data_IF_034008497775
#
_entry.id   IF_034008497775
#
_cell.length_a   1.000
_cell.length_b   1.000
_cell.length_c   1.000
_cell.angle_alpha   90.00
_cell.angle_beta   90.00
_cell.angle_gamma   90.00
#
_symmetry.space_group_name_H-M   'P 1'
#
loop_
_entity.id
_entity.type
_entity.pdbx_description
1 polymer ?
#
# COMPACT_ATOMS: atom_id res chain seq x y z
N UNK A 1 4.81 -20.49 -17.61
CA UNK A 1 5.14 -19.71 -16.83
C UNK A 1 3.74 -19.12 -16.23
N UNK A 2 3.19 -19.09 -15.35
CA UNK A 2 2.26 -18.50 -14.25
C UNK A 2 2.33 -16.99 -14.19
N UNK A 3 1.32 -16.17 -14.46
CA UNK A 3 1.45 -14.92 -14.43
C UNK A 3 1.43 -14.34 -12.84
N UNK A 4 1.85 -13.98 -12.01
CA UNK A 4 1.65 -12.73 -10.75
C UNK A 4 1.53 -11.22 -10.90
N UNK A 5 0.33 -10.75 -10.86
CA UNK A 5 0.56 -9.58 -11.25
C UNK A 5 0.01 -8.68 -10.10
N UNK A 6 0.67 -7.58 -9.54
CA UNK A 6 0.77 -6.47 -9.22
C UNK A 6 -0.50 -5.46 -9.86
N UNK A 7 -1.70 -5.21 -8.93
CA UNK A 7 -2.74 -3.54 -9.46
C UNK A 7 -1.62 -2.44 -9.36
N UNK A 8 -1.70 -2.53 -8.14
CA UNK A 8 -0.85 -1.48 -7.73
C UNK A 8 0.73 -1.29 -7.36
N UNK A 9 1.83 -0.54 -8.30
CA UNK A 9 3.01 -0.81 -7.80
C UNK A 9 3.53 0.59 -7.83
N UNK A 10 2.64 1.38 -6.84
CA UNK A 10 3.26 2.80 -6.51
C UNK A 10 3.17 4.05 -7.36
N UNK A 11 2.10 3.42 -8.72
CA UNK A 11 1.85 4.03 -9.62
C UNK A 11 0.58 4.79 -10.32
N UNK A 12 -0.57 5.17 -9.05
CA UNK A 12 -1.49 5.45 -9.18
C UNK A 12 -1.68 6.68 -10.16
N UNK A 13 -2.88 6.59 -10.63
CA UNK A 13 -3.06 8.14 -11.40
C UNK A 13 -2.71 9.48 -11.23
N UNK A 14 -1.83 10.37 -11.47
CA UNK A 14 -1.79 11.86 -11.62
C UNK A 14 -2.84 12.49 -11.27
N UNK A 15 -3.84 12.03 -12.11
CA UNK A 15 -5.05 12.47 -12.48
C UNK A 15 -6.09 12.35 -10.81
N UNK A 16 -6.06 11.60 -10.22
CA UNK A 16 -6.56 10.98 -9.06
C UNK A 16 -5.95 11.75 -8.31
N UNK A 17 -4.58 11.77 -7.84
CA UNK A 17 -3.63 13.10 -7.28
C UNK A 17 -3.96 14.41 -7.22
N UNK A 18 -4.47 14.98 -8.61
CA UNK A 18 -4.33 16.24 -8.75
C UNK A 18 -5.86 16.63 -8.36
N UNK A 19 -7.11 15.93 -8.10
CA UNK A 19 -8.36 15.81 -8.02
C UNK A 19 -8.72 15.85 -6.52
N UNK A 20 -8.37 14.62 -5.95
CA UNK A 20 -8.15 15.08 -4.31
C UNK A 20 -7.04 14.07 -3.65
N UNK A 21 -6.07 14.52 -4.06
CA UNK A 21 -4.43 13.86 -3.47
C UNK A 21 -4.40 12.16 -3.14
N UNK A 22 -4.89 11.85 -4.03
CA UNK A 22 -4.94 10.19 -4.57
C UNK A 22 -5.28 8.95 -3.01
N UNK A 23 -4.16 8.71 -2.45
CA UNK A 23 -4.43 7.82 -1.18
C UNK A 23 -4.54 8.49 0.23
N UNK A 24 -4.22 9.92 -0.12
CA UNK A 24 -4.96 10.77 1.06
C UNK A 24 -6.81 11.07 1.07
N UNK A 25 -7.21 10.97 -0.01
CA UNK A 25 -8.14 10.27 0.46
C UNK A 25 -9.19 9.27 0.23
N UNK A 26 -10.40 9.14 1.28
CA UNK A 26 -11.14 7.63 0.95
C UNK A 26 -11.97 7.37 -0.46
N UNK A 27 -11.88 8.37 -0.88
CA UNK A 27 -12.47 8.54 -2.53
C UNK A 27 -11.54 7.15 -4.05
N UNK A 28 -10.29 7.26 -3.25
CA UNK A 28 -9.16 6.19 -4.08
C UNK A 28 -10.04 4.83 -3.83
N UNK A 29 -10.48 4.56 -2.60
CA UNK A 29 -10.83 3.07 -2.17
C UNK A 29 -12.14 2.81 -3.25
N UNK A 30 -12.99 3.38 -3.75
CA UNK A 30 -14.00 3.29 -4.88
C UNK A 30 -12.89 3.05 -6.21
N UNK A 31 -12.84 4.06 -6.76
CA UNK A 31 -11.78 3.99 -7.76
C UNK A 31 -10.63 3.09 -7.90
N UNK A 32 -9.66 2.80 -7.25
CA UNK A 32 -9.19 1.45 -6.59
C UNK A 32 -9.99 -0.22 -6.86
N UNK A 33 -11.10 -0.28 -6.68
CA UNK A 33 -11.56 -0.78 -6.94
C UNK A 33 -12.63 -1.01 -7.86
N UNK A 34 -12.87 -0.25 -8.67
CA UNK A 34 -13.67 -0.38 -9.92
C UNK A 34 -12.14 -0.80 -10.83
N UNK A 35 -11.26 0.22 -10.65
CA UNK A 35 -10.33 -0.62 -11.65
C UNK A 35 -9.41 -1.94 -11.53
N UNK A 36 -10.11 -2.40 -10.32
CA UNK A 36 -9.59 -3.83 -10.12
C UNK A 36 -10.39 -4.67 -10.79
N UNK A 37 -11.41 -4.11 -10.90
CA UNK A 37 -12.91 -5.17 -11.42
C UNK A 37 -12.05 -5.13 -13.03
N UNK A 38 -11.89 -3.94 -13.20
CA UNK A 38 -11.70 -3.39 -14.96
C UNK A 38 -10.13 -4.93 -15.24
N UNK A 39 -9.53 -5.17 -14.37
CA UNK A 39 -8.41 -5.97 -14.52
C UNK A 39 -8.89 -7.67 -13.77
N UNK A 40 -9.68 -7.74 -13.47
CA UNK A 40 -10.25 -9.23 -13.08
C UNK A 40 -11.14 -9.55 -14.42
N UNK A 41 -12.19 -8.37 -14.92
CA UNK A 41 -13.07 -8.93 -16.07
C UNK A 41 -11.86 -9.20 -17.33
N UNK A 42 -11.07 -8.54 -17.81
CA UNK A 42 -10.14 -8.08 -18.92
C UNK A 42 -9.32 -9.29 -18.97
N UNK A 43 -8.45 -10.04 -17.71
CA UNK A 43 -7.02 -10.81 -17.40
C UNK A 43 -7.71 -12.30 -16.77
N UNK A 44 -8.41 -12.25 -15.99
CA UNK A 44 -8.96 -13.09 -14.81
C UNK A 44 -9.47 -14.45 -15.52
N UNK A 45 -9.45 -14.88 -16.47
CA UNK A 45 -9.43 -15.60 -17.61
C UNK A 45 -8.11 -16.76 -17.72
N UNK A 46 -6.93 -15.80 -17.12
CA UNK A 46 -5.39 -16.57 -17.28
C UNK A 46 -4.72 -16.28 -15.89
N UNK A 47 -5.28 -14.80 -15.76
CA UNK A 47 -4.73 -14.59 -14.62
C UNK A 47 -4.83 -15.33 -13.35
N UNK A 48 -4.23 -16.29 -12.68
CA UNK A 48 -4.73 -16.90 -11.27
C UNK A 48 -3.97 -16.28 -9.98
N UNK A 49 -3.17 -15.98 -10.08
CA UNK A 49 -2.48 -15.07 -8.76
C UNK A 49 -2.31 -13.41 -8.92
N UNK A 50 -3.29 -12.63 -8.20
CA UNK A 50 -3.37 -11.18 -7.98
C UNK A 50 -2.94 -10.72 -6.28
N UNK A 51 -2.14 -9.48 -6.89
CA UNK A 51 -1.34 -8.64 -5.82
C UNK A 51 -2.45 -7.40 -5.50
N UNK A 52 -2.97 -6.89 -4.64
CA UNK A 52 -3.41 -5.68 -5.03
C UNK A 52 -2.65 -4.61 -4.52
N UNK A 53 -2.34 -4.48 -3.07
CA UNK A 53 -0.85 -3.55 -3.75
C UNK A 53 0.41 -3.99 -2.97
N UNK A 54 1.34 -3.64 -3.76
CA UNK A 54 2.98 -3.69 -3.16
C UNK A 54 3.33 -2.81 -2.04
N UNK A 55 4.14 -3.68 -1.47
CA UNK A 55 4.47 -2.54 -0.05
C UNK A 55 4.15 -1.57 0.46
N UNK A 56 3.02 -1.38 1.17
CA UNK A 56 2.28 -0.61 1.26
C UNK A 56 2.90 0.53 2.63
N UNK A 57 3.46 0.10 3.33
CA UNK A 57 4.22 0.85 4.23
C UNK A 57 5.37 1.34 3.70
N UNK A 58 6.46 0.61 2.65
CA UNK A 58 6.85 1.49 1.93
C UNK A 58 6.61 2.46 1.21
N UNK A 59 5.23 2.55 0.68
CA UNK A 59 5.00 3.56 0.23
C UNK A 59 4.25 4.75 0.69
N UNK A 60 3.42 4.30 2.06
CA UNK A 60 3.08 5.43 2.74
C UNK A 60 4.57 6.28 3.56
N UNK A 61 5.16 5.22 4.22
CA UNK A 61 6.72 5.92 4.64
C UNK A 61 7.62 6.74 3.70
N UNK A 62 7.71 6.38 2.34
CA UNK A 62 8.49 7.35 1.66
C UNK A 62 8.06 8.34 0.56
N UNK A 63 6.59 8.12 0.49
CA UNK A 63 5.81 9.15 -0.03
C UNK A 63 4.66 10.15 0.73
N UNK A 64 4.74 10.06 1.73
CA UNK A 64 4.68 10.86 2.96
C UNK A 64 5.17 10.73 4.52
N UNK A 65 6.30 10.27 4.69
CA UNK A 65 7.26 10.56 6.07
C UNK A 65 8.09 11.13 5.31
N UNK A 66 9.56 10.52 4.43
CA UNK A 66 10.43 11.26 3.84
C UNK A 66 10.61 12.12 2.38
N UNK A 67 9.62 11.79 1.73
CA UNK A 67 8.96 12.53 0.53
C UNK A 67 10.32 11.76 -0.46
N UNK A 68 10.63 10.72 -0.69
CA UNK A 68 11.52 10.44 -1.18
C UNK A 68 10.92 9.81 -2.75
N UNK A 69 9.57 9.18 -2.86
CA UNK A 69 8.79 9.07 -3.68
C UNK A 69 7.77 10.00 -4.10
N UNK A 70 6.96 9.64 -5.35
CA UNK A 70 6.31 10.62 -6.03
C UNK A 70 5.17 10.03 -4.47
N UNK A 71 4.02 11.43 -4.11
CA UNK A 71 3.73 12.69 -4.64
C UNK A 71 4.89 13.14 -3.90
N UNK A 72 5.26 13.10 -3.33
CA UNK A 72 6.89 13.52 -2.51
C UNK A 72 6.78 14.14 -0.96
N UNK A 73 5.92 13.69 -0.33
CA UNK A 73 5.21 14.90 1.05
C UNK A 73 6.12 14.42 1.91
N UNK A 74 6.30 15.55 2.81
CA UNK A 74 6.41 15.44 4.20
C UNK A 74 6.80 16.77 4.75
N UNK A 75 6.57 16.80 6.54
CA UNK A 75 6.75 17.89 6.95
C UNK A 75 7.56 18.99 6.18
N UNK A 76 7.39 20.35 6.94
CA UNK A 76 8.41 21.01 6.31
C UNK A 76 9.72 21.36 7.09
N UNK A 77 9.78 20.40 8.99
CA UNK A 77 10.78 20.99 9.84
C UNK A 77 11.68 19.74 9.34
N UNK A 78 11.61 19.42 8.31
CA UNK A 78 12.53 17.86 7.68
C UNK A 78 13.62 18.90 7.15
N UNK A 79 12.82 19.37 6.54
CA UNK A 79 14.36 20.19 5.20
C UNK A 79 14.48 19.29 4.29
N UNK A 80 14.03 18.38 3.45
CA UNK A 80 13.99 17.66 2.86
C UNK A 80 13.57 18.03 1.17
N UNK A 81 13.47 18.83 1.05
CA UNK A 81 12.61 19.60 -0.03
C UNK A 81 11.43 19.16 -0.93
N UNK A 82 10.53 18.46 0.33
CA UNK A 82 9.34 17.91 0.11
C UNK A 82 8.37 18.99 -0.84
N UNK A 83 7.53 18.25 -1.41
CA UNK A 83 6.02 18.95 -2.06
C UNK A 83 4.96 19.69 -0.83
N UNK A 84 5.49 19.09 0.57
CA UNK A 84 4.72 19.88 1.68
C UNK A 84 4.06 18.66 2.03
N UNK A 85 2.92 18.70 3.42
CA UNK A 85 2.34 17.84 4.11
C UNK A 85 2.76 17.75 5.39
N UNK A 86 2.20 16.34 6.18
CA UNK A 86 2.89 16.45 8.03
C UNK A 86 2.91 14.63 7.68
N UNK A 87 4.33 14.62 8.06
CA UNK A 87 4.89 12.90 8.31
C UNK A 87 4.41 12.71 9.48
N UNK A 88 3.69 13.53 10.38
CA UNK A 88 3.14 12.29 11.47
C UNK A 88 1.23 12.30 11.57
N UNK A 89 0.50 12.23 10.35
CA UNK A 89 -0.45 12.37 9.98
C UNK A 89 -0.77 11.62 8.81
N UNK A 90 0.11 12.11 7.80
CA UNK A 90 -0.23 11.52 6.23
C UNK A 90 -0.07 9.71 6.34
N UNK A 91 1.17 9.02 6.75
CA UNK A 91 1.20 8.08 6.78
C UNK A 91 0.30 7.09 6.90
N UNK A 92 -0.10 7.58 8.36
CA UNK A 92 -0.93 6.61 8.68
C UNK A 92 -2.32 6.92 7.92
N UNK A 93 -3.17 8.27 7.82
CA UNK A 93 -3.98 8.40 6.49
C UNK A 93 -4.44 7.37 4.92
N UNK A 94 -2.61 7.43 4.52
CA UNK A 94 -2.36 6.57 3.58
C UNK A 94 -2.87 5.20 3.70
N UNK A 95 -1.59 4.73 4.78
CA UNK A 95 -1.98 3.43 4.87
C UNK A 95 -3.34 3.19 4.64
N UNK A 96 -4.26 3.91 5.79
CA UNK A 96 -5.09 3.42 6.22
C UNK A 96 -5.98 2.94 5.03
N UNK A 97 -6.15 4.24 4.29
CA UNK A 97 -7.10 3.92 2.74
C UNK A 97 -6.56 3.01 1.46
N UNK A 98 -4.80 2.45 1.96
CA UNK A 98 -4.44 0.98 0.98
C UNK A 98 -5.30 0.09 2.00
N UNK A 99 -5.35 -0.40 3.02
CA UNK A 99 -5.86 -1.31 3.57
C UNK A 99 -7.27 -1.33 3.30
N UNK A 100 -8.18 0.02 2.82
CA UNK A 100 -9.61 0.13 2.82
C UNK A 100 -10.00 -0.21 1.45
N UNK A 101 -8.50 0.15 0.57
CA UNK A 101 -8.66 -0.20 -1.03
C UNK A 101 -8.71 -1.84 -1.53
N UNK A 102 -7.42 -1.96 -0.78
CA UNK A 102 -7.20 -3.74 -1.01
C UNK A 102 -8.34 -4.43 0.01
N UNK A 103 -9.13 -4.35 1.12
CA UNK A 103 -10.62 -4.78 1.35
C UNK A 103 -11.62 -4.89 0.18
N UNK A 104 -11.62 -3.47 -0.16
CA UNK A 104 -12.83 -3.38 -1.23
C UNK A 104 -12.70 -4.42 -2.11
N UNK A 105 -11.02 -4.27 -3.12
CA UNK A 105 -10.99 -5.39 -4.10
C UNK A 105 -10.89 -6.77 -4.05
N UNK A 106 -10.59 -7.04 -3.04
CA UNK A 106 -10.51 -8.25 -2.40
C UNK A 106 -11.98 -9.01 -2.11
N UNK A 107 -12.34 -8.29 -1.38
CA UNK A 107 -13.85 -8.72 -1.35
C UNK A 107 -14.65 -8.72 -2.55
N UNK A 108 -14.65 -7.68 -3.27
CA UNK A 108 -15.45 -7.79 -5.07
C UNK A 108 -14.25 -8.86 -6.22
N UNK A 109 -13.36 -9.38 -5.66
CA UNK A 109 -12.84 -10.91 -6.22
C UNK A 109 -13.70 -12.13 -5.82
N UNK A 110 -13.77 -12.07 -4.19
CA UNK A 110 -14.15 -13.06 -3.44
C UNK A 110 -15.39 -13.52 -4.04
N UNK A 111 -15.89 -12.57 -4.03
CA UNK A 111 -18.10 -12.42 -4.06
C UNK A 111 -18.41 -12.89 -5.35
N UNK A 112 -17.57 -11.96 -6.65
CA UNK A 112 -17.69 -12.09 -8.07
C UNK A 112 -16.98 -12.84 -9.08
N UNK A 113 -15.61 -13.15 -9.08
CA UNK A 113 -14.88 -13.68 -9.87
C UNK A 113 -14.49 -14.89 -9.53
N UNK A 114 -13.91 -14.92 -8.27
CA UNK A 114 -13.27 -16.04 -7.61
C UNK A 114 -14.11 -17.59 -7.28
N UNK A 115 -15.02 -17.61 -7.52
CA UNK A 115 -15.46 -19.15 -7.95
C UNK A 115 -15.51 -19.03 -9.57
N UNK A 116 -15.73 -18.59 -10.64
CA UNK A 116 -15.39 -18.63 -11.56
C UNK A 116 -13.88 -18.70 -12.31
N UNK A 117 -13.28 -18.35 -11.60
CA UNK A 117 -11.99 -17.89 -12.25
C UNK A 117 -10.39 -18.29 -11.46
N UNK A 118 -11.13 -19.01 -10.34
CA UNK A 118 -10.11 -19.73 -9.63
C UNK A 118 -9.18 -19.41 -9.26
N UNK A 119 -8.69 -18.38 -8.83
CA UNK A 119 -7.76 -17.38 -8.65
C UNK A 119 -7.49 -17.02 -7.09
N UNK A 120 -6.11 -16.83 -6.51
CA UNK A 120 -5.66 -16.43 -5.48
C UNK A 120 -5.67 -14.84 -5.08
N UNK A 121 -5.94 -14.31 -4.35
CA UNK A 121 -5.75 -12.32 -4.55
C UNK A 121 -5.02 -12.29 -2.93
N UNK A 122 -4.43 -11.28 -2.71
CA UNK A 122 -3.71 -11.16 -2.10
C UNK A 122 -2.88 -9.55 -1.98
N UNK A 123 -2.00 -9.05 -0.69
CA UNK A 123 -1.43 -7.94 -0.66
C UNK A 123 0.12 -8.48 -0.64
N UNK A 124 1.34 -7.44 -1.29
CA UNK A 124 2.53 -8.33 -0.66
C UNK A 124 3.27 -7.41 -0.16
N UNK A 125 3.87 -7.01 1.32
CA UNK A 125 4.61 -6.97 1.97
C UNK A 125 6.33 -6.48 2.21
N UNK A 126 6.81 -5.49 2.34
CA UNK A 126 8.49 -6.10 2.22
C UNK A 126 8.33 -5.22 3.71
N UNK A 127 9.66 -6.88 4.26
CA UNK A 127 9.95 -6.22 5.83
C UNK A 127 11.60 -6.66 5.68
N UNK A 128 12.42 -5.80 6.56
CA UNK A 128 13.59 -6.06 7.45
C UNK A 128 13.47 -7.30 8.08
N UNK A 129 14.65 -7.83 8.12
CA UNK A 129 14.40 -8.61 9.51
C UNK A 129 15.67 -7.68 10.56
N UNK A 130 14.73 -7.50 11.50
CA UNK A 130 15.59 -6.25 12.75
C UNK A 130 15.99 -7.27 13.68
N UNK A 131 16.94 -6.84 13.89
CA UNK A 131 17.60 -7.85 15.22
C UNK A 131 17.94 -6.39 16.05
N UNK A 132 17.35 -7.22 17.81
CA UNK A 132 17.86 -6.37 18.47
C UNK A 132 19.60 -6.27 18.72
N UNK A 133 20.49 -4.77 19.60
CA UNK A 133 21.44 -4.54 19.24
C UNK A 133 22.01 -4.85 20.20
N UNK A 134 21.66 -5.45 21.58
CA UNK A 134 22.38 -6.37 22.50
C UNK A 134 20.98 -7.33 23.14
N UNK A 135 21.27 -7.87 24.29
CA UNK A 135 20.51 -8.63 25.10
C UNK A 135 19.90 -8.23 25.89
N UNK A 136 19.83 -6.43 25.97
CA UNK A 136 18.93 -5.66 27.02
C UNK A 136 17.51 -5.77 26.57
N UNK A 137 16.73 -5.73 27.47
CA UNK A 137 15.50 -5.67 27.25
C UNK A 137 14.66 -4.62 26.50
N UNK A 138 15.50 -3.54 26.64
CA UNK A 138 15.25 -2.50 26.19
C UNK A 138 15.45 -2.70 24.27
N UNK A 139 16.51 -3.08 24.42
CA UNK A 139 16.68 -3.32 22.65
C UNK A 139 15.95 -4.45 21.92
N UNK A 140 16.13 -5.46 22.96
CA UNK A 140 14.61 -6.57 22.56
C UNK A 140 13.30 -6.22 21.73
N UNK A 141 12.94 -5.04 22.70
CA UNK A 141 11.41 -4.07 22.73
C UNK A 141 11.19 -3.18 21.55
N UNK A 142 13.03 -2.82 21.48
CA UNK A 142 13.12 -1.61 20.15
C UNK A 142 12.98 -2.89 18.80
N UNK A 143 13.57 -3.90 18.64
CA UNK A 143 13.58 -4.33 17.46
C UNK A 143 12.05 -5.10 17.57
N UNK A 144 11.71 -5.29 18.33
CA UNK A 144 9.98 -5.83 17.94
C UNK A 144 9.10 -4.60 17.64
N UNK A 145 9.61 -3.32 18.32
CA UNK A 145 8.37 -2.37 17.92
C UNK A 145 8.80 -1.91 16.75
N UNK A 146 10.13 -1.74 15.74
CA UNK A 146 10.38 -1.52 14.38
C UNK A 146 9.35 -2.73 13.75
N UNK A 147 9.66 -4.01 13.94
CA UNK A 147 9.07 -4.85 13.34
C UNK A 147 7.71 -4.36 13.32
N UNK A 148 7.01 -4.04 14.16
CA UNK A 148 5.39 -3.78 14.20
C UNK A 148 5.25 -3.35 13.14
N UNK A 149 5.73 -1.88 13.49
CA UNK A 149 5.54 -0.72 12.51
C UNK A 149 6.34 -0.62 10.58
N UNK A 150 6.58 -2.02 10.75
CA UNK A 150 7.03 -2.36 8.92
C UNK A 150 6.20 -3.49 8.51
N UNK A 151 5.61 -4.00 10.09
CA UNK A 151 4.64 -5.36 8.99
C UNK A 151 3.02 -5.40 9.56
N UNK A 152 3.04 -5.08 10.55
CA UNK A 152 1.34 -4.97 11.34
C UNK A 152 0.69 -4.22 10.90
N UNK A 153 1.74 -3.01 10.48
CA UNK A 153 0.83 -1.65 10.54
C UNK A 153 -0.44 -1.27 9.50
#
# INVERSE_FOLDING_TARGET
>A
LKPFVTLVHYDHPQSLEDAYGGFLSPKVVKDFAEYAEVCFKAFGDRVKYWITINGPSIFSQNGYTNGIYPPGRCSNWLSLNCTGGDSAIEPYLVSHHQLLAHAAAVKLYREKYQNSQKGQIGLVQAIDWVIALSQSQADIDAAFRAKVFMLDW
#
